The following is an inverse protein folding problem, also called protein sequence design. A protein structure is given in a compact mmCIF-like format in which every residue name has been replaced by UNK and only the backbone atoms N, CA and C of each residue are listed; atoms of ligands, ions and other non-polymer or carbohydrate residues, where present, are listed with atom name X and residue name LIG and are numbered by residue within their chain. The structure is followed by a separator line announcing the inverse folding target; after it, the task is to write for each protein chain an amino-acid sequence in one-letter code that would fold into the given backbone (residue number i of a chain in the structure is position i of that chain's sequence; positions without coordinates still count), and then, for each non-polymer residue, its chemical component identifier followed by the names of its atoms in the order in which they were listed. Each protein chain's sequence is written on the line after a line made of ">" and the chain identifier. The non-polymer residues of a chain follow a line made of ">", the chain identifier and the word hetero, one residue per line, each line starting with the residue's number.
data_IF_393052739403
#
_entry.id   IF_393052739403
#
_cell.length_a   1.000
_cell.length_b   1.000
_cell.length_c   1.000
_cell.angle_alpha   90.00
_cell.angle_beta   90.00
_cell.angle_gamma   90.00
#
_symmetry.space_group_name_H-M   'P 1'
#
loop_
_entity.id
_entity.type
_entity.pdbx_description
1 polymer ?
#
# COMPACT_ATOMS: atom_id res chain seq x y z
N UNK A 1 -30.04 -10.33 16.13
CA UNK A 1 -29.96 -11.57 16.91
C UNK A 1 -28.44 -11.96 17.22
N UNK A 2 -27.95 -11.05 18.73
CA UNK A 2 -26.85 -11.10 19.12
C UNK A 2 -26.12 -12.11 19.09
N UNK A 3 -24.73 -12.46 18.45
CA UNK A 3 -24.00 -13.89 18.75
C UNK A 3 -23.53 -14.01 20.41
N UNK A 4 -24.33 -14.56 21.31
CA UNK A 4 -23.77 -14.77 22.41
C UNK A 4 -22.83 -15.79 22.32
N UNK A 5 -21.56 -15.51 22.82
CA UNK A 5 -20.79 -16.41 22.90
C UNK A 5 -20.57 -16.55 24.96
N UNK A 6 -20.80 -17.89 25.40
CA UNK A 6 -20.90 -18.57 26.41
C UNK A 6 -19.44 -18.09 27.34
N UNK A 7 -19.32 -17.10 28.28
CA UNK A 7 -18.73 -16.76 29.35
C UNK A 7 -18.28 -18.11 29.71
N UNK A 8 -17.16 -18.91 29.81
CA UNK A 8 -17.09 -20.08 31.00
C UNK A 8 -15.45 -19.24 31.85
N UNK A 9 -16.07 -19.16 33.07
CA UNK A 9 -15.13 -18.90 34.11
C UNK A 9 -14.42 -19.86 34.17
N UNK A 10 -13.09 -19.97 33.94
CA UNK A 10 -12.05 -20.18 35.05
C UNK A 10 -10.75 -19.82 35.04
N UNK A 11 -9.48 -19.63 36.05
CA UNK A 11 -8.01 -19.33 36.09
C UNK A 11 -7.47 -18.20 35.23
N UNK A 12 -6.59 -17.45 36.15
CA UNK A 12 -5.58 -16.25 36.06
C UNK A 12 -4.91 -16.53 34.61
N UNK A 13 -5.23 -16.39 33.36
CA UNK A 13 -4.88 -16.23 32.11
C UNK A 13 -4.26 -15.03 32.15
N UNK A 14 -3.65 -14.08 32.03
CA UNK A 14 -3.32 -12.94 31.03
C UNK A 14 -3.01 -13.27 29.91
N UNK A 15 -4.30 -12.74 28.80
CA UNK A 15 -4.12 -13.28 27.50
C UNK A 15 -2.65 -12.59 26.42
N UNK A 16 -2.26 -13.01 26.51
CA UNK A 16 -0.74 -12.69 25.74
C UNK A 16 -0.39 -13.16 24.40
N UNK A 17 -1.29 -12.34 23.48
CA UNK A 17 -0.93 -12.53 22.22
C UNK A 17 -0.13 -12.07 21.98
N UNK A 18 1.34 -12.85 20.88
CA UNK A 18 2.16 -12.71 20.67
C UNK A 18 2.10 -12.18 18.45
N UNK A 19 2.94 -11.26 18.41
CA UNK A 19 2.22 -11.44 16.39
C UNK A 19 2.56 -12.90 15.84
N UNK A 20 3.48 -13.64 16.02
CA UNK A 20 3.17 -14.81 15.79
C UNK A 20 1.98 -15.71 15.86
N UNK A 21 1.56 -15.52 16.65
CA UNK A 21 0.32 -16.33 16.64
C UNK A 21 -1.18 -15.53 16.34
N UNK A 22 -1.00 -14.32 15.73
CA UNK A 22 -1.68 -13.80 14.49
C UNK A 22 -1.42 -13.63 13.22
N UNK A 23 0.00 -14.44 13.12
CA UNK A 23 0.24 -14.67 11.54
C UNK A 23 -0.11 -16.25 11.51
N UNK A 24 -0.24 -16.96 12.43
CA UNK A 24 -0.91 -17.95 12.44
C UNK A 24 -2.50 -18.23 11.81
N UNK A 25 -2.91 -17.30 12.58
CA UNK A 25 -4.56 -16.84 12.37
C UNK A 25 -4.83 -15.89 11.07
N UNK A 26 -3.95 -15.81 10.15
CA UNK A 26 -3.85 -15.42 8.91
C UNK A 26 -4.01 -13.91 9.03
N UNK A 27 -3.96 -13.29 9.52
CA UNK A 27 -3.84 -11.59 9.84
C UNK A 27 -2.39 -11.50 9.38
N UNK A 28 -2.14 -11.05 8.56
CA UNK A 28 -0.73 -10.49 7.30
C UNK A 28 -0.79 -9.07 7.55
N UNK A 29 -1.36 -8.56 8.03
CA UNK A 29 -1.47 -6.70 7.77
C UNK A 29 -1.24 -5.97 9.39
N UNK A 30 0.00 -5.34 9.15
CA UNK A 30 0.61 -4.67 10.21
C UNK A 30 -0.44 -3.54 11.10
N UNK A 31 -1.36 -2.73 10.45
CA UNK A 31 -2.03 -2.15 10.94
C UNK A 31 -3.08 -3.32 11.72
N UNK A 32 -3.42 -4.11 11.50
CA UNK A 32 -4.45 -4.92 11.73
C UNK A 32 -3.82 -5.43 12.78
N UNK A 33 -2.74 -5.85 12.82
CA UNK A 33 -2.62 -6.76 13.70
C UNK A 33 -2.04 -5.92 15.01
N UNK A 34 -1.72 -4.82 14.90
CA UNK A 34 -1.58 -3.66 16.34
C UNK A 34 -3.10 -3.18 16.74
N UNK A 35 -3.73 -3.25 16.08
CA UNK A 35 -5.48 -2.52 16.77
C UNK A 35 -5.78 -4.06 17.23
N UNK A 36 -5.87 -5.36 16.74
CA UNK A 36 -5.78 -6.68 17.33
C UNK A 36 -5.38 -6.45 19.12
N UNK A 37 -4.01 -6.52 19.01
CA UNK A 37 -3.29 -6.56 20.22
C UNK A 37 -3.66 -5.25 21.17
N UNK A 38 -4.18 -4.14 20.70
CA UNK A 38 -4.50 -2.95 21.69
C UNK A 38 -5.97 -3.27 22.07
N UNK A 39 -6.50 -3.85 21.27
CA UNK A 39 -8.28 -4.52 21.48
C UNK A 39 -8.36 -5.92 23.13
N UNK A 40 -7.75 -6.16 22.31
CA UNK A 40 -7.24 -7.40 23.23
C UNK A 40 -6.91 -7.50 24.65
N UNK A 41 -5.81 -6.10 24.60
CA UNK A 41 -4.80 -5.80 25.72
C UNK A 41 -5.75 -4.68 26.88
N UNK A 42 -6.71 -4.46 26.32
CA UNK A 42 -7.65 -3.56 26.97
C UNK A 42 -9.16 -3.99 27.27
N UNK A 43 -9.91 -5.27 26.17
CA UNK A 43 -10.99 -5.29 26.83
C UNK A 43 -10.97 -7.34 27.12
N UNK A 44 -10.13 -7.96 26.97
CA UNK A 44 -9.91 -9.24 27.16
C UNK A 44 -8.94 -9.57 27.67
N UNK A 45 -8.51 -8.94 29.05
CA UNK A 45 -7.43 -8.87 29.73
C UNK A 45 -7.19 -10.77 30.41
N UNK A 46 -8.86 -11.32 30.76
CA UNK A 46 -9.02 -12.59 31.55
C UNK A 46 -9.14 -13.46 30.93
N UNK A 47 -9.28 -13.46 29.40
CA UNK A 47 -9.95 -14.25 29.03
C UNK A 47 -8.41 -15.19 28.31
N UNK A 48 -8.37 -16.56 28.13
CA UNK A 48 -7.25 -17.47 27.69
C UNK A 48 -7.20 -17.11 26.15
N UNK A 49 -5.81 -17.46 25.67
CA UNK A 49 -5.59 -17.36 24.53
C UNK A 49 -6.26 -17.93 22.91
N UNK A 50 -7.03 -19.41 24.09
CA UNK A 50 -8.07 -20.20 23.32
C UNK A 50 -8.91 -19.44 22.98
N UNK A 51 -9.61 -18.65 23.46
CA UNK A 51 -11.34 -18.30 23.80
C UNK A 51 -10.82 -16.59 22.21
N UNK A 52 -9.93 -16.04 22.36
CA UNK A 52 -9.33 -15.21 21.54
C UNK A 52 -8.96 -15.65 20.49
N UNK A 53 -8.30 -16.73 20.18
CA UNK A 53 -8.09 -17.20 19.09
C UNK A 53 -9.61 -17.78 18.61
N UNK A 54 -10.37 -18.33 18.85
CA UNK A 54 -11.72 -18.75 18.14
C UNK A 54 -12.47 -17.43 18.23
N UNK A 55 -12.49 -16.33 18.79
CA UNK A 55 -12.98 -15.22 18.39
C UNK A 55 -12.43 -14.55 17.27
N UNK A 56 -11.34 -14.48 16.96
CA UNK A 56 -10.56 -13.95 15.51
C UNK A 56 -10.72 -14.49 14.62
N UNK A 57 -10.77 -15.94 15.42
CA UNK A 57 -11.16 -16.88 13.75
C UNK A 57 -12.56 -16.83 13.49
N UNK A 58 -13.73 -16.53 14.25
CA UNK A 58 -15.30 -16.27 13.73
C UNK A 58 -15.20 -14.73 13.36
N UNK A 59 -14.40 -13.94 13.45
CA UNK A 59 -14.29 -12.39 13.00
C UNK A 59 -14.09 -12.43 11.74
N UNK A 60 -13.16 -13.63 11.23
CA UNK A 60 -12.06 -13.49 10.24
C UNK A 60 -13.03 -14.43 9.23
N UNK A 61 -13.90 -14.86 9.62
CA UNK A 61 -14.97 -16.01 8.64
C UNK A 61 -16.35 -15.31 8.87
N UNK A 62 -16.83 -14.03 9.35
CA UNK A 62 -17.62 -12.72 8.97
C UNK A 62 -17.32 -11.89 9.60
N UNK A 63 -16.69 -11.07 8.68
CA UNK A 63 -16.41 -9.53 9.15
C UNK A 63 -18.19 -8.87 9.24
N UNK A 64 -18.32 -8.71 8.60
CA UNK A 64 -19.41 -8.06 8.43
C UNK A 64 -20.49 -8.71 9.48
N UNK A 65 -20.57 -9.62 10.44
CA UNK A 65 -21.38 -9.93 11.48
C UNK A 65 -21.20 -8.91 12.24
N UNK A 66 -19.58 -8.64 12.79
CA UNK A 66 -18.94 -8.01 13.78
C UNK A 66 -18.52 -6.24 13.42
N UNK A 67 -19.42 -5.71 12.39
CA UNK A 67 -19.30 -4.14 12.10
C UNK A 67 -20.00 -3.59 13.23
N UNK A 68 -20.85 -3.54 13.44
CA UNK A 68 -21.64 -3.08 15.02
C UNK A 68 -21.43 -3.34 16.20
N UNK A 69 -19.94 -4.36 16.48
CA UNK A 69 -19.81 -4.41 17.35
C UNK A 69 -18.32 -3.73 18.05
N UNK A 70 -19.09 -3.09 19.66
CA UNK A 70 -18.26 -1.74 20.16
C UNK A 70 -16.60 -1.66 20.07
N UNK A 71 -16.21 -3.13 20.06
CA UNK A 71 -14.80 -3.52 20.27
C UNK A 71 -14.21 -4.13 19.19
N UNK A 72 -15.12 -4.86 18.77
CA UNK A 72 -14.52 -5.76 17.29
C UNK A 72 -14.66 -5.01 16.21
N UNK A 73 -15.41 -4.28 15.86
CA UNK A 73 -15.74 -3.66 14.97
C UNK A 73 -14.95 -2.74 13.91
N UNK A 74 -13.85 -2.53 15.00
CA UNK A 74 -12.54 -1.63 14.19
C UNK A 74 -11.97 -3.05 13.33
N UNK A 75 -11.92 -3.57 13.85
CA UNK A 75 -10.95 -5.00 13.65
C UNK A 75 -11.72 -5.46 12.10
N UNK A 76 -12.94 -5.64 12.43
CA UNK A 76 -13.87 -5.83 10.76
C UNK A 76 -13.97 -5.02 9.91
N UNK A 77 -13.58 -4.01 10.00
CA UNK A 77 -13.67 -2.44 9.13
C UNK A 77 -12.36 -2.39 8.75
N UNK A 78 -11.21 -2.93 9.29
CA UNK A 78 -9.97 -3.17 8.70
C UNK A 78 -9.34 -4.08 8.26
N UNK A 79 -10.27 -5.48 8.13
CA UNK A 79 -10.22 -6.60 6.81
C UNK A 79 -11.35 -6.19 5.94
N UNK A 80 -12.70 -5.61 6.26
CA UNK A 80 -13.40 -5.18 4.90
C UNK A 80 -12.63 -4.01 4.82
N UNK A 81 -11.73 -4.42 3.39
CA UNK A 81 -11.42 -3.89 2.48
C UNK A 81 -12.30 -2.81 1.70
N UNK A 82 -12.89 -1.67 2.62
CA UNK A 82 -13.59 -0.95 1.28
C UNK A 82 -12.61 -0.72 -0.19
N UNK A 83 -13.14 -1.83 -0.95
CA UNK A 83 -12.28 -1.40 -2.50
C UNK A 83 -12.50 0.24 -2.60
N UNK A 84 -11.53 1.07 -1.84
CA UNK A 84 -11.84 2.39 -2.47
C UNK A 84 -11.65 2.45 -3.65
N UNK A 85 -12.34 2.78 -4.62
CA UNK A 85 -12.93 2.92 -6.25
C UNK A 85 -11.46 4.13 -6.59
N UNK A 86 -10.80 3.53 -6.68
CA UNK A 86 -9.52 4.40 -7.28
C UNK A 86 -10.16 4.64 -8.75
N UNK A 87 -10.62 6.40 -8.84
CA UNK A 87 -11.24 6.33 -9.97
C UNK A 87 -9.66 6.80 -10.39
N UNK A 88 -8.90 6.18 -11.24
CA UNK A 88 -8.03 6.29 -12.01
C UNK A 88 -8.28 6.86 -13.68
N UNK A 89 -7.78 7.94 -14.07
CA UNK A 89 -7.92 7.70 -15.74
C UNK A 89 -6.59 7.46 -15.89
N UNK A 90 -7.02 6.75 -17.03
CA UNK A 90 -5.59 6.07 -18.23
C UNK A 90 -5.60 6.79 -19.29
N UNK A 91 -4.65 6.90 -19.65
CA UNK A 91 -4.10 7.84 -21.24
C UNK A 91 -3.09 6.96 -21.72
N UNK A 92 -3.45 6.84 -22.89
CA UNK A 92 -2.92 6.37 -24.37
C UNK A 92 -1.44 7.48 -24.12
N UNK A 93 -0.47 6.66 -24.88
CA UNK A 93 1.00 7.17 -25.19
C UNK A 93 0.83 7.77 -26.85
N UNK A 94 1.49 8.91 -26.47
CA UNK A 94 1.86 9.72 -27.61
C UNK A 94 2.45 8.69 -28.69
N UNK A 95 1.96 9.09 -30.32
CA UNK A 95 2.89 8.09 -31.12
C UNK A 95 3.90 9.17 -31.96
N UNK A 96 3.60 10.33 -31.36
CA UNK A 96 4.92 11.25 -32.35
C UNK A 96 5.37 11.77 -31.14
N UNK A 97 6.79 11.23 -31.00
CA UNK A 97 7.62 12.25 -29.66
C UNK A 97 7.78 13.49 -30.25
N UNK A 98 7.67 14.68 -28.70
CA UNK A 98 7.76 15.80 -28.88
C UNK A 98 9.14 16.23 -28.87
N UNK A 99 9.77 17.65 -29.36
CA UNK A 99 10.75 17.65 -29.32
C UNK A 99 12.05 17.29 -28.20
N UNK A 100 12.77 16.50 -28.38
CA UNK A 100 14.20 15.99 -27.53
C UNK A 100 15.19 16.97 -27.78
N UNK A 101 15.79 17.41 -27.03
CA UNK A 101 17.47 17.85 -27.13
C UNK A 101 18.23 17.05 -26.57
N UNK A 102 18.96 16.53 -27.54
CA UNK A 102 20.38 15.57 -27.09
C UNK A 102 21.58 16.45 -26.89
N UNK A 103 22.42 16.15 -25.28
CA UNK A 103 23.72 17.18 -25.88
C UNK A 103 24.69 16.10 -25.33
N UNK A 104 25.42 16.17 -25.99
CA UNK A 104 26.68 14.24 -25.65
C UNK A 104 26.58 13.29 -26.14
N UNK A 105 25.74 13.08 -27.21
CA UNK A 105 24.89 11.85 -26.94
C UNK A 105 26.10 10.60 -27.49
N UNK A 106 26.77 10.74 -28.33
CA UNK A 106 28.00 9.53 -27.57
C UNK A 106 28.18 8.76 -26.49
N UNK A 107 28.18 9.48 -25.11
CA UNK A 107 28.63 8.85 -23.90
C UNK A 107 27.44 8.14 -23.63
N UNK A 108 26.24 8.99 -24.21
CA UNK A 108 24.43 8.51 -22.75
C UNK A 108 24.52 6.97 -23.60
N UNK A 109 24.20 6.02 -22.61
CA UNK A 109 23.67 4.90 -22.54
C UNK A 109 22.50 4.69 -23.58
N UNK A 110 22.10 3.60 -24.05
CA UNK A 110 20.69 3.32 -24.45
C UNK A 110 19.98 3.22 -23.64
N UNK A 111 20.09 2.60 -22.54
CA UNK A 111 18.69 3.23 -21.29
C UNK A 111 18.37 4.15 -20.85
N UNK A 112 18.81 5.27 -20.83
CA UNK A 112 18.62 6.45 -20.68
C UNK A 112 18.01 7.03 -21.49
N UNK A 113 18.57 6.83 -23.18
CA UNK A 113 17.97 7.08 -24.19
C UNK A 113 16.31 6.76 -24.12
N UNK A 114 15.96 5.31 -24.03
CA UNK A 114 15.18 4.28 -23.94
C UNK A 114 14.19 5.27 -22.65
N UNK A 115 14.60 5.46 -21.77
CA UNK A 115 13.94 6.16 -20.59
C UNK A 115 13.09 7.53 -21.06
N UNK A 116 14.26 8.23 -21.95
CA UNK A 116 13.73 9.78 -21.81
C UNK A 116 12.50 9.69 -22.81
N UNK A 117 13.03 8.62 -24.02
CA UNK A 117 11.72 8.23 -25.30
C UNK A 117 10.68 8.01 -24.54
N UNK A 118 10.06 7.25 -23.43
CA UNK A 118 8.98 6.94 -22.94
C UNK A 118 8.21 7.79 -22.28
N UNK A 119 9.35 8.60 -21.70
CA UNK A 119 8.73 10.21 -20.46
C UNK A 119 8.29 11.26 -21.67
N UNK A 120 8.70 11.43 -22.79
CA UNK A 120 8.46 11.81 -23.68
C UNK A 120 7.15 11.77 -24.84
N UNK A 121 6.66 10.45 -24.65
CA UNK A 121 5.49 9.90 -25.31
C UNK A 121 4.01 10.30 -24.28
N UNK A 122 4.39 10.70 -22.88
CA UNK A 122 3.61 11.03 -22.22
C UNK A 122 2.37 12.56 -22.51
N UNK A 123 1.18 12.09 -22.13
CA UNK A 123 0.49 12.88 -23.09
C UNK A 123 0.57 14.71 -22.35
N UNK A 124 1.28 14.93 -21.16
CA UNK A 124 1.62 15.81 -20.38
C UNK A 124 3.24 16.29 -20.83
N UNK A 125 3.52 15.71 -21.34
CA UNK A 125 4.75 15.90 -21.94
C UNK A 125 5.12 17.24 -22.64
N UNK A 126 5.71 18.01 -22.96
CA UNK A 126 5.91 19.39 -23.80
C UNK A 126 7.12 19.22 -24.52
N UNK A 127 8.50 18.92 -23.48
CA UNK A 127 9.85 19.48 -24.47
C UNK A 127 10.90 18.12 -23.34
N UNK A 128 11.47 17.87 -23.66
CA UNK A 128 13.06 17.35 -23.23
C UNK A 128 14.13 17.55 -23.75
N UNK A 129 15.18 17.45 -22.65
CA UNK A 129 16.62 17.32 -22.89
C UNK A 129 17.07 16.42 -22.47
N UNK A 130 18.06 15.85 -22.49
CA UNK A 130 18.93 14.90 -21.87
C UNK A 130 20.93 15.80 -22.32
N UNK A 131 20.97 15.25 -20.93
CA UNK A 131 22.35 15.99 -20.36
C UNK A 131 23.72 14.91 -20.61
N UNK A 132 24.81 15.51 -21.01
CA UNK A 132 25.91 14.30 -21.52
C UNK A 132 26.29 13.60 -20.47
N UNK A 133 26.19 13.44 -18.93
CA UNK A 133 26.06 12.57 -17.45
C UNK A 133 24.82 11.36 -17.72
N UNK A 134 23.65 11.34 -18.52
CA UNK A 134 22.97 10.85 -18.66
C UNK A 134 22.95 9.40 -18.48
N UNK A 135 22.29 8.74 -17.82
CA UNK A 135 22.27 7.58 -17.35
C UNK A 135 20.78 6.97 -16.92
N UNK A 136 21.05 5.68 -16.60
CA UNK A 136 19.63 5.22 -16.04
C UNK A 136 19.23 5.51 -14.69
N UNK A 137 17.61 6.11 -14.95
CA UNK A 137 17.35 6.64 -13.61
C UNK A 137 15.99 5.43 -13.35
N UNK A 138 15.10 6.01 -12.41
CA UNK A 138 14.02 5.41 -12.28
C UNK A 138 12.44 6.38 -12.39
N UNK A 139 12.33 5.90 -13.81
CA UNK A 139 10.94 6.67 -14.68
C UNK A 139 11.67 7.61 -15.41
N UNK A 140 12.51 8.50 -14.92
CA UNK A 140 13.43 9.42 -16.06
C UNK A 140 14.39 9.23 -15.64
N UNK A 141 15.20 9.27 -17.22
CA UNK A 141 17.37 9.21 -16.54
C UNK A 141 17.53 10.31 -15.46
N UNK A 142 18.49 9.88 -15.35
CA UNK A 142 19.34 10.73 -14.64
C UNK A 142 20.22 11.61 -15.35
N UNK A 143 19.78 12.94 -15.31
CA UNK A 143 20.82 13.75 -16.33
C UNK A 143 19.71 14.24 -17.15
N UNK A 144 17.99 13.50 -17.39
CA UNK A 144 17.04 14.17 -18.10
C UNK A 144 16.13 15.39 -17.28
N UNK A 145 15.90 16.03 -18.25
CA UNK A 145 15.34 17.40 -18.40
C UNK A 145 13.92 16.97 -18.72
N UNK A 146 12.81 17.02 -18.19
CA UNK A 146 11.59 17.14 -18.87
C UNK A 146 10.38 17.96 -18.50
N UNK A 147 10.21 18.92 -19.23
CA UNK A 147 9.06 20.08 -19.39
C UNK A 147 7.53 19.44 -19.50
N UNK A 148 6.24 19.32 -18.18
CA UNK A 148 5.39 19.32 -18.43
C UNK A 148 4.21 20.09 -18.39
N UNK A 149 2.98 20.35 -18.93
CA UNK A 149 2.18 20.73 -18.98
C UNK A 149 0.83 20.50 -17.57
N UNK A 150 0.80 21.33 -16.86
CA UNK A 150 0.30 21.32 -15.71
C UNK A 150 0.16 20.56 -14.94
N UNK A 151 1.32 18.86 -14.94
CA UNK A 151 1.47 18.14 -14.20
C UNK A 151 3.05 17.91 -13.78
N UNK A 152 3.14 17.19 -12.35
CA UNK A 152 4.38 17.04 -11.74
C UNK A 152 4.28 15.62 -12.12
N UNK A 153 5.60 14.89 -11.86
CA UNK A 153 5.99 13.48 -12.07
C UNK A 153 6.91 13.25 -11.14
N UNK A 154 6.59 12.76 -9.89
CA UNK A 154 7.41 12.82 -8.96
C UNK A 154 8.81 12.15 -9.77
N UNK A 155 8.74 10.77 -9.71
CA UNK A 155 10.13 9.88 -10.21
C UNK A 155 10.79 10.61 -11.01
N UNK A 156 10.27 11.97 -11.84
CA UNK A 156 11.28 12.82 -12.59
C UNK A 156 11.58 13.82 -11.47
N UNK A 157 11.39 14.29 -10.34
CA UNK A 157 11.87 14.86 -9.32
C UNK A 157 13.46 14.14 -8.81
N UNK A 158 13.07 12.91 -8.44
CA UNK A 158 13.86 12.37 -7.67
C UNK A 158 13.70 11.95 -6.47
N UNK A 159 14.00 10.47 -5.60
CA UNK A 159 13.41 10.16 -4.48
C UNK A 159 14.43 10.82 -3.20
N UNK A 160 15.73 11.37 -3.34
CA UNK A 160 16.89 11.75 -2.57
C UNK A 160 16.26 10.86 -1.11
#
# INVERSE_FOLDING_TARGET
>A
MGAHVPLLHNNNIMANLRPKDLSKLGFTDNITRSLITTIVAKNYKHQSNGEISELLTALKNDPGGYAAHPELGKIAQSMVSEERECTFKSFDLLTTSRTLKVYGAREIEYSAKQQMETAMSLPISVQGALMPDAHAGYGLPIGGVLATAGAIVPYAVGVD
#
